data_IF_699431013536
#
_entry.id   IF_699431013536
#
_cell.length_a   1.000
_cell.length_b   1.000
_cell.length_c   1.000
_cell.angle_alpha   90.00
_cell.angle_beta   90.00
_cell.angle_gamma   90.00
#
_symmetry.space_group_name_H-M   'P 1'
#
loop_
_entity.id
_entity.type
_entity.pdbx_description
1 polymer ?
#
# COMPACT_ATOMS: atom_id res chain seq x y z
N UNK A 1 18.47 11.28 25.14
CA UNK A 1 17.94 10.13 25.97
C UNK A 1 17.70 8.81 24.77
N UNK A 2 18.55 7.63 25.06
CA UNK A 2 18.42 6.55 23.72
C UNK A 2 16.90 6.00 23.56
N UNK A 3 16.54 6.39 22.08
CA UNK A 3 15.03 5.55 22.01
C UNK A 3 15.66 4.37 21.64
N UNK A 4 15.75 3.54 22.64
CA UNK A 4 16.43 2.03 22.26
C UNK A 4 15.63 1.16 23.64
N UNK A 5 14.26 0.79 23.58
CA UNK A 5 14.16 -0.26 24.50
C UNK A 5 12.40 -0.40 24.22
N UNK A 6 11.56 0.10 23.43
CA UNK A 6 9.99 0.57 22.54
C UNK A 6 10.07 -1.50 22.47
N UNK A 7 9.32 -1.98 22.80
CA UNK A 7 9.28 -3.32 22.58
C UNK A 7 7.57 -3.24 22.16
N UNK A 8 6.96 -2.41 22.04
CA UNK A 8 5.21 -1.89 21.74
C UNK A 8 4.96 -0.76 20.32
N UNK A 9 4.82 -1.72 19.42
CA UNK A 9 4.31 -0.93 18.55
C UNK A 9 3.21 -0.91 17.89
N UNK A 10 2.35 0.40 18.17
CA UNK A 10 1.08 0.24 17.82
C UNK A 10 1.01 0.54 16.08
N UNK A 11 0.14 0.03 15.71
CA UNK A 11 -0.71 0.31 14.41
C UNK A 11 -1.96 0.22 13.90
N UNK A 12 -2.52 0.39 12.83
CA UNK A 12 -3.93 0.47 12.24
C UNK A 12 -4.24 -0.45 11.07
N UNK A 13 -5.52 -1.02 10.94
CA UNK A 13 -5.95 -1.68 10.31
C UNK A 13 -6.90 -0.93 9.60
N UNK A 14 -7.29 -0.87 7.87
CA UNK A 14 -8.28 -0.11 7.01
C UNK A 14 -8.91 -1.43 6.74
N UNK A 15 -10.17 -1.63 6.58
CA UNK A 15 -10.80 -2.58 6.50
C UNK A 15 -12.33 -2.16 5.53
N UNK A 16 -12.66 -3.59 4.80
CA UNK A 16 -14.21 -3.03 4.32
C UNK A 16 -15.08 -3.22 5.25
N UNK A 17 -16.41 -2.55 5.30
CA UNK A 17 -17.14 -2.43 6.15
C UNK A 17 -18.40 -3.25 5.48
N UNK A 18 -18.68 -4.05 4.62
CA UNK A 18 -19.86 -4.92 4.12
C UNK A 18 -20.29 -5.46 5.06
N UNK A 19 -19.66 -6.11 6.18
CA UNK A 19 -20.21 -7.51 6.76
C UNK A 19 -20.13 -6.75 8.77
N UNK A 20 -19.39 -6.98 8.70
CA UNK A 20 -19.07 -7.24 10.16
C UNK A 20 -17.99 -6.07 10.78
N UNK A 21 -17.62 -5.42 9.97
CA UNK A 21 -16.28 -4.55 10.50
C UNK A 21 -16.92 -2.77 10.96
N UNK A 22 -16.42 -2.18 11.86
CA UNK A 22 -17.22 -0.77 11.76
C UNK A 22 -16.10 0.48 11.45
N UNK A 23 -15.06 0.07 10.52
CA UNK A 23 -14.12 0.88 10.05
C UNK A 23 -12.71 0.73 10.85
N UNK A 24 -11.85 1.78 11.18
CA UNK A 24 -10.54 1.59 11.62
C UNK A 24 -10.26 0.99 12.64
N UNK A 25 -9.20 -0.50 12.55
CA UNK A 25 -9.07 -0.90 14.20
C UNK A 25 -7.48 -0.53 14.25
N UNK A 26 -7.40 -0.32 15.75
CA UNK A 26 -5.54 -0.67 16.09
C UNK A 26 -5.62 -1.59 16.39
N UNK A 27 -4.25 -2.35 16.66
CA UNK A 27 -3.49 -3.38 17.14
C UNK A 27 -2.17 -3.17 18.01
N UNK A 28 -1.91 -3.42 18.73
CA UNK A 28 -0.13 -3.52 19.29
C UNK A 28 0.56 -4.85 18.87
N UNK A 29 1.62 -4.65 18.53
CA UNK A 29 2.60 -5.94 18.39
C UNK A 29 3.78 -5.55 19.69
N UNK A 30 4.10 -6.57 19.99
CA UNK A 30 4.61 -6.58 21.09
C UNK A 30 6.20 -7.31 20.64
N UNK A 31 7.21 -7.39 20.19
CA UNK A 31 8.00 -7.81 19.52
C UNK A 31 9.40 -8.86 20.40
N UNK A 32 8.95 -8.45 21.72
CA UNK A 32 9.43 -9.53 22.86
C UNK A 32 8.36 -10.75 23.38
N UNK A 33 7.42 -10.53 23.11
CA UNK A 33 6.80 -11.42 22.78
C UNK A 33 6.27 -12.23 21.89
N UNK A 34 6.45 -11.64 20.84
CA UNK A 34 6.58 -11.95 19.53
C UNK A 34 4.74 -12.07 18.70
N UNK A 35 3.70 -11.17 19.51
CA UNK A 35 2.50 -11.18 19.43
C UNK A 35 1.95 -10.06 19.27
N UNK A 36 0.74 -10.09 18.54
CA UNK A 36 -0.01 -9.08 18.17
C UNK A 36 -1.25 -9.60 19.07
N UNK A 37 -1.90 -8.52 19.93
CA UNK A 37 -2.97 -8.19 20.76
C UNK A 37 -3.88 -7.10 20.69
N UNK A 38 -4.58 -6.82 21.36
CA UNK A 38 -5.35 -4.90 21.38
C UNK A 38 -6.29 -4.75 20.42
N UNK A 39 -6.68 -5.82 19.70
CA UNK A 39 -7.27 -5.31 18.39
C UNK A 39 -8.67 -4.59 18.76
N UNK A 40 -8.41 -3.41 18.64
CA UNK A 40 -9.56 -2.68 19.22
C UNK A 40 -10.61 -1.67 18.11
N UNK A 41 -11.67 -1.06 17.75
CA UNK A 41 -12.11 -0.35 16.96
C UNK A 41 -11.62 1.13 17.36
N UNK A 42 -10.31 1.54 16.21
CA UNK A 42 -9.92 2.82 16.56
C UNK A 42 -10.81 4.25 15.72
N UNK A 43 -11.86 3.89 14.78
CA UNK A 43 -12.59 5.35 14.33
C UNK A 43 -13.65 4.35 13.55
N UNK A 44 -15.20 4.96 13.57
CA UNK A 44 -15.96 4.11 12.99
C UNK A 44 -16.47 5.22 11.52
N UNK A 45 -16.64 4.32 10.59
CA UNK A 45 -16.43 5.44 9.19
C UNK A 45 -16.55 4.02 7.82
N UNK A 46 -17.39 4.19 7.21
CA UNK A 46 -17.52 2.71 5.93
C UNK A 46 -16.45 3.19 4.72
N UNK A 47 -15.85 1.58 4.63
CA UNK A 47 -14.78 1.30 3.69
C UNK A 47 -13.82 2.03 3.88
N UNK A 48 -13.11 2.41 5.03
CA UNK A 48 -11.77 2.74 5.20
C UNK A 48 -10.46 1.68 4.66
N UNK A 49 -10.11 0.95 3.17
CA UNK A 49 -9.85 0.02 2.73
C UNK A 49 -8.89 0.56 2.57
N UNK A 50 -8.02 1.59 2.73
CA UNK A 50 -6.71 2.03 2.96
C UNK A 50 -6.42 3.15 3.79
N UNK A 51 -5.18 3.60 4.30
CA UNK A 51 -4.78 4.05 5.77
C UNK A 51 -3.78 4.48 5.20
N UNK A 52 -3.10 5.73 5.26
CA UNK A 52 -1.41 6.00 5.89
C UNK A 52 -1.74 7.25 7.01
N UNK A 53 -0.47 6.56 7.45
CA UNK A 53 0.06 7.82 8.27
C UNK A 53 1.19 8.66 7.90
N UNK A 54 1.23 9.85 8.68
CA UNK A 54 1.72 10.93 8.13
C UNK A 54 2.93 10.26 8.97
N UNK A 55 4.69 10.80 8.31
CA UNK A 55 5.87 10.76 8.65
C UNK A 55 6.44 11.12 10.36
N UNK A 56 5.52 12.22 10.66
CA UNK A 56 5.82 12.55 12.03
C UNK A 56 4.68 12.06 13.37
N UNK A 57 4.34 11.06 12.72
CA UNK A 57 2.29 9.49 13.56
C UNK A 57 1.97 11.17 14.12
N UNK A 58 1.48 12.22 13.62
CA UNK A 58 0.55 13.17 13.97
C UNK A 58 -0.50 12.93 13.52
N UNK A 59 -0.82 12.52 12.22
CA UNK A 59 -1.90 12.36 11.33
C UNK A 59 -2.15 10.82 10.77
N UNK A 60 -3.13 10.57 10.28
CA UNK A 60 -3.68 9.18 9.95
C UNK A 60 -4.65 9.94 8.75
N UNK A 61 -4.74 9.78 7.30
CA UNK A 61 -5.60 10.04 6.56
C UNK A 61 -6.15 8.49 6.17
N UNK A 62 -7.25 8.23 5.52
CA UNK A 62 -8.36 7.54 5.46
C UNK A 62 -8.82 7.25 3.97
N UNK A 63 -8.86 6.46 3.12
CA UNK A 63 -9.85 6.57 1.99
C UNK A 63 -11.27 6.60 3.13
N UNK A 64 -12.85 6.72 2.46
CA UNK A 64 -14.16 6.57 3.00
C UNK A 64 -14.49 6.90 2.27
N UNK A 65 -15.94 6.07 2.15
CA UNK A 65 -17.14 6.24 1.53
C UNK A 65 -18.49 7.06 2.28
N UNK A 66 -19.20 7.97 1.61
CA UNK A 66 -19.97 8.88 2.22
C UNK A 66 -21.54 8.80 1.20
N UNK A 67 -22.25 7.73 1.47
CA UNK A 67 -23.47 7.42 0.09
C UNK A 67 -22.56 7.15 -0.59
N UNK A 68 -23.23 7.87 -2.13
CA UNK A 68 -22.70 7.87 -3.33
C UNK A 68 -20.96 8.72 -3.49
N UNK A 69 -21.03 9.58 -2.28
CA UNK A 69 -19.43 9.92 -2.29
C UNK A 69 -18.62 9.40 -1.57
N UNK A 70 -17.49 9.52 -2.04
CA UNK A 70 -15.92 8.93 -1.59
C UNK A 70 -14.94 9.99 -1.74
N UNK A 71 -13.68 9.88 -0.80
CA UNK A 71 -12.45 10.84 -0.88
C UNK A 71 -12.03 10.60 0.36
N UNK A 72 -11.61 11.75 1.05
CA UNK A 72 -10.30 11.41 2.69
C UNK A 72 -11.03 11.71 3.79
N UNK A 73 -10.85 11.07 4.66
CA UNK A 73 -10.94 11.32 6.35
C UNK A 73 -9.40 11.50 7.09
N UNK A 74 -9.70 12.89 7.58
CA UNK A 74 -8.14 13.29 8.25
C UNK A 74 -8.69 12.94 10.04
N UNK A 75 -7.63 12.23 10.25
CA UNK A 75 -7.30 11.80 12.24
C UNK A 75 -6.26 12.55 12.69
N UNK A 76 -6.18 13.03 13.67
CA UNK A 76 -5.04 13.34 14.51
C UNK A 76 -5.08 12.43 15.55
N UNK A 77 -3.41 11.78 15.87
CA UNK A 77 -3.30 10.66 16.31
C UNK A 77 -2.64 11.56 17.84
N UNK A 78 -3.27 10.96 18.98
CA UNK A 78 -2.70 11.04 20.21
C UNK A 78 -1.11 10.31 20.30
N UNK A 79 -0.14 10.95 20.33
CA UNK A 79 1.33 10.74 20.49
C UNK A 79 1.80 9.78 21.47
N UNK A 80 0.82 9.43 22.36
CA UNK A 80 1.09 8.36 23.98
C UNK A 80 -0.14 6.88 23.78
N UNK A 81 -1.32 7.34 23.34
CA UNK A 81 -2.13 5.96 23.38
C UNK A 81 -2.87 5.68 22.11
N UNK A 82 -2.25 6.58 20.71
CA UNK A 82 -2.33 6.38 19.29
C UNK A 82 -4.30 6.24 19.17
N UNK A 83 -4.67 6.57 20.55
CA UNK A 83 -6.12 7.27 20.21
C UNK A 83 -6.38 8.20 18.95
N UNK A 84 -7.37 7.97 18.08
CA UNK A 84 -7.75 8.80 16.60
C UNK A 84 -8.78 9.88 16.89
N UNK A 85 -8.70 11.06 16.71
CA UNK A 85 -9.94 12.11 16.86
C UNK A 85 -9.52 12.84 15.44
N UNK A 86 -11.12 12.22 14.74
CA UNK A 86 -11.27 12.81 13.47
C UNK A 86 -11.07 14.40 13.64
N UNK A 87 -10.57 14.72 12.31
CA UNK A 87 -10.74 16.00 12.02
C UNK A 87 -11.34 17.13 11.16
N UNK A 88 -11.40 16.45 9.76
CA UNK A 88 -12.40 16.61 8.62
C UNK A 88 -12.48 15.36 7.87
N UNK A 89 -13.59 15.61 6.80
CA UNK A 89 -13.82 14.10 5.88
C UNK A 89 -13.78 15.55 4.71
N UNK A 90 -13.66 15.03 3.45
CA UNK A 90 -13.40 15.91 1.87
C UNK A 90 -14.26 14.39 1.23
N UNK A 91 -15.01 14.64 0.89
CA UNK A 91 -15.82 13.68 -0.40
C UNK A 91 -16.00 14.30 -1.89
N UNK A 92 -15.87 13.85 -3.07
CA UNK A 92 -16.36 14.11 -3.84
C UNK A 92 -17.61 12.84 -4.42
N UNK A 93 -18.42 13.47 -5.32
CA UNK A 93 -19.24 12.35 -6.13
C UNK A 93 -18.78 10.84 -7.17
N UNK A 94 -19.23 10.11 -6.65
CA UNK A 94 -18.32 8.83 -7.01
C UNK A 94 -18.01 8.33 -6.40
N UNK A 95 -17.76 7.07 -6.60
CA UNK A 95 -16.86 5.67 -5.50
C UNK A 95 -15.68 6.34 -4.75
N UNK A 96 -15.70 5.54 -3.91
CA UNK A 96 -14.34 6.15 -3.30
C UNK A 96 -13.09 5.50 -3.89
N UNK A 97 -12.03 6.24 -3.48
CA UNK A 97 -10.75 5.53 -3.55
C UNK A 97 -10.17 4.59 -2.71
N UNK A 98 -9.38 3.93 -3.33
CA UNK A 98 -8.32 2.30 -3.10
C UNK A 98 -7.49 2.57 -2.43
N UNK A 99 -6.76 3.47 -2.56
CA UNK A 99 -5.33 4.27 -1.97
C UNK A 99 -4.90 4.89 -1.87
N UNK A 100 -4.44 5.84 -0.87
CA UNK A 100 -4.00 6.76 -0.35
C UNK A 100 -2.38 7.21 0.33
N UNK A 101 -1.86 8.36 0.00
CA UNK A 101 -0.48 8.75 0.53
C UNK A 101 -0.55 9.81 0.72
N UNK A 102 0.50 10.22 1.58
CA UNK A 102 0.36 11.71 2.03
C UNK A 102 2.27 11.68 1.64
N UNK A 103 3.19 13.34 1.47
CA UNK A 103 4.14 13.15 1.58
C UNK A 103 4.85 13.51 2.54
N UNK A 104 6.15 13.58 2.43
CA UNK A 104 7.14 13.73 3.99
C UNK A 104 7.06 14.77 4.81
N UNK A 105 6.58 15.62 4.32
CA UNK A 105 6.31 17.38 4.66
C UNK A 105 4.61 17.26 5.28
N UNK A 106 3.53 16.66 4.86
CA UNK A 106 2.70 16.47 5.37
C UNK A 106 1.70 17.69 4.71
N UNK A 107 1.88 18.29 3.31
CA UNK A 107 1.49 19.58 2.61
C UNK A 107 0.72 18.89 1.80
N UNK A 108 0.85 17.43 1.31
CA UNK A 108 -0.18 16.90 0.25
C UNK A 108 -0.46 15.51 0.04
N UNK A 109 -1.99 15.21 0.38
CA UNK A 109 -2.81 14.18 0.84
C UNK A 109 -2.70 13.38 -1.17
N UNK A 110 -2.34 12.86 -1.76
CA UNK A 110 -2.93 12.39 -2.68
C UNK A 110 -3.55 10.57 -2.72
N UNK A 111 -4.25 10.46 -3.51
CA UNK A 111 -5.42 9.42 -3.55
C UNK A 111 -5.68 8.65 -5.17
N UNK A 112 -5.89 7.42 -5.52
CA UNK A 112 -6.20 6.59 -6.34
C UNK A 112 -7.55 5.79 -6.47
N UNK A 113 -8.19 6.39 -7.44
CA UNK A 113 -9.38 6.07 -7.40
C UNK A 113 -9.97 5.02 -8.61
N UNK A 114 -10.06 3.21 -8.00
CA UNK A 114 -10.06 2.29 -8.88
C UNK A 114 -11.33 2.33 -10.16
N UNK A 115 -12.75 2.70 -9.86
CA UNK A 115 -13.69 3.38 -10.36
C UNK A 115 -13.96 4.00 -11.17
N UNK A 116 -13.27 5.48 -10.92
CA UNK A 116 -13.37 6.58 -11.70
C UNK A 116 -12.13 6.06 -12.44
N UNK A 117 -10.80 6.03 -12.64
CA UNK A 117 -9.79 5.87 -13.16
C UNK A 117 -8.91 7.33 -12.97
N UNK A 118 -9.21 7.54 -11.98
CA UNK A 118 -8.19 8.81 -11.33
C UNK A 118 -7.20 9.03 -10.30
N UNK A 119 -6.27 10.25 -10.39
CA UNK A 119 -5.84 10.40 -9.36
C UNK A 119 -5.83 11.48 -8.89
N UNK A 120 -5.69 11.70 -7.31
CA UNK A 120 -6.72 13.23 -6.92
C UNK A 120 -5.76 13.58 -5.99
N UNK A 121 -5.42 14.62 -5.69
CA UNK A 121 -4.78 15.82 -4.99
C UNK A 121 -5.56 16.60 -3.70
N UNK A 122 -4.99 16.33 -2.31
CA UNK A 122 -5.96 17.25 -1.83
C UNK A 122 -4.79 18.10 -0.50
N UNK A 123 -4.44 19.51 -0.50
CA UNK A 123 -4.06 19.82 0.28
C UNK A 123 -3.94 20.40 1.80
N UNK A 124 -2.96 19.67 2.27
CA UNK A 124 -3.42 19.74 4.17
C UNK A 124 -3.24 20.67 5.21
N UNK A 125 -3.46 21.59 5.49
CA UNK A 125 -3.30 22.37 6.26
C UNK A 125 -2.43 21.81 7.61
N UNK A 126 -1.15 22.51 7.69
CA UNK A 126 -0.05 22.21 8.20
C UNK A 126 -0.43 22.28 9.86
N UNK A 127 -1.39 23.38 9.99
CA UNK A 127 -1.44 23.57 11.59
C UNK A 127 -2.91 22.30 12.46
N UNK A 128 -3.22 22.08 11.81
CA UNK A 128 -4.45 20.93 12.57
C UNK A 128 -4.61 19.33 11.21
N UNK A 129 -3.65 19.45 10.00
CA UNK A 129 -3.26 18.55 9.37
C UNK A 129 -4.90 18.18 8.69
N UNK A 130 -5.79 18.46 8.88
CA UNK A 130 -7.25 18.90 7.84
C UNK A 130 -6.74 18.96 6.44
N UNK A 131 -7.60 17.98 5.64
CA UNK A 131 -7.91 18.29 4.17
C UNK A 131 -9.05 19.26 3.59
N UNK A 132 -8.07 20.25 2.85
CA UNK A 132 -9.00 20.78 1.99
C UNK A 132 -9.87 20.27 0.96
N UNK A 133 -10.79 20.70 0.00
CA UNK A 133 -11.59 19.96 -0.78
C UNK A 133 -10.39 19.92 -1.88
N UNK A 134 -11.19 19.04 -2.52
CA UNK A 134 -10.13 18.07 -3.50
C UNK A 134 -9.48 19.45 -4.95
N UNK A 135 -8.26 19.30 -4.92
CA UNK A 135 -7.37 20.38 -5.28
C UNK A 135 -7.28 20.04 -6.88
N UNK A 136 -6.81 18.78 -7.11
CA UNK A 136 -6.70 17.78 -8.83
C UNK A 136 -7.33 16.99 -8.76
N UNK A 137 -7.47 16.58 -9.74
CA UNK A 137 -7.98 15.56 -10.33
C UNK A 137 -7.75 15.07 -11.87
N UNK A 138 -7.20 14.01 -11.83
CA UNK A 138 -6.52 13.89 -13.40
C UNK A 138 -7.15 12.22 -13.32
N UNK A 139 -7.78 12.58 -14.60
CA UNK A 139 -8.11 11.13 -15.19
C UNK A 139 -7.46 10.88 -16.02
N UNK A 140 -6.80 9.04 -16.09
CA UNK A 140 -6.03 8.76 -17.37
C UNK A 140 -7.62 7.95 -18.37
N UNK A 141 -6.66 7.67 -19.27
CA UNK A 141 -7.67 7.59 -20.58
C UNK A 141 -6.76 6.31 -21.27
N UNK A 142 -8.16 5.00 -21.63
CA UNK A 142 -7.47 4.15 -22.39
C UNK A 142 -8.15 2.53 -21.89
N UNK A 143 -7.65 1.16 -22.38
CA UNK A 143 -8.06 -0.06 -21.86
C UNK A 143 -6.93 -1.34 -22.29
N UNK A 144 -7.32 -1.78 -21.26
CA UNK A 144 -6.36 -2.83 -21.92
C UNK A 144 -6.79 -4.20 -22.07
N UNK A 145 -6.24 -5.48 -22.59
CA UNK A 145 -6.70 -6.73 -23.16
C UNK A 145 -7.20 -7.50 -22.58
N UNK A 146 -8.04 -7.32 -21.29
CA UNK A 146 -8.87 -8.09 -20.46
C UNK A 146 -10.57 -7.08 -20.28
N UNK A 147 -10.99 -7.82 -20.98
CA UNK A 147 -12.47 -7.30 -21.16
C UNK A 147 -13.43 -7.55 -20.01
N UNK A 148 -12.96 -7.52 -18.66
CA UNK A 148 -13.72 -7.63 -17.57
C UNK A 148 -12.84 -7.14 -16.53
N UNK A 149 -11.72 -6.41 -16.44
CA UNK A 149 -10.82 -5.87 -15.54
C UNK A 149 -10.46 -4.85 -16.09
N UNK A 150 -10.05 -4.35 -17.59
CA UNK A 150 -9.47 -3.48 -18.14
C UNK A 150 -10.48 -3.21 -19.68
N UNK A 151 -11.20 -3.12 -19.49
CA UNK A 151 -12.31 -2.20 -20.14
C UNK A 151 -12.19 -1.02 -20.01
N UNK A 152 -11.70 -0.05 -19.19
CA UNK A 152 -11.50 1.11 -18.89
C UNK A 152 -10.29 1.40 -17.95
N UNK A 153 -10.12 2.20 -17.38
CA UNK A 153 -8.90 2.97 -16.36
C UNK A 153 -9.14 2.55 -14.85
N UNK A 154 -8.41 1.97 -14.46
CA UNK A 154 -8.99 1.44 -13.03
C UNK A 154 -7.24 1.92 -12.07
N UNK A 155 -6.93 3.16 -11.74
CA UNK A 155 -5.55 3.42 -11.25
C UNK A 155 -6.22 3.03 -9.89
N UNK A 156 -5.00 2.32 -9.14
CA UNK A 156 -4.87 1.36 -8.05
C UNK A 156 -3.84 1.99 -6.98
N UNK A 157 -3.06 2.64 -6.94
CA UNK A 157 -2.18 3.39 -6.75
C UNK A 157 -1.73 4.56 -6.80
N UNK A 158 -1.99 5.54 -5.56
CA UNK A 158 -1.52 6.99 -5.28
C UNK A 158 -0.10 6.94 -4.31
N UNK A 159 1.34 7.39 -5.16
CA UNK A 159 2.39 7.57 -4.14
C UNK A 159 3.26 8.48 -5.01
N UNK A 160 4.26 8.64 -3.54
CA UNK A 160 5.48 9.66 -4.31
C UNK A 160 6.51 8.90 -4.42
N UNK A 161 7.66 8.95 -5.29
CA UNK A 161 9.03 9.39 -5.89
C UNK A 161 9.72 9.49 -4.58
N UNK A 162 10.68 8.51 -4.69
CA UNK A 162 11.99 8.81 -3.16
C UNK A 162 12.21 10.00 -2.95
N UNK A 163 12.55 10.57 -3.74
CA UNK A 163 12.68 12.11 -3.83
C UNK A 163 11.62 13.41 -3.75
N UNK A 164 10.44 12.64 -3.70
CA UNK A 164 9.42 13.69 -3.86
C UNK A 164 9.17 14.89 -4.89
N UNK A 165 9.73 14.37 -5.85
CA UNK A 165 9.58 15.20 -6.92
C UNK A 165 8.55 14.86 -7.51
N UNK A 166 8.09 13.82 -7.87
CA UNK A 166 7.00 13.60 -8.69
C UNK A 166 5.71 12.36 -7.80
N UNK A 167 4.86 12.44 -8.49
CA UNK A 167 3.13 11.47 -7.63
C UNK A 167 3.29 10.51 -8.92
N UNK A 168 3.75 9.09 -8.41
CA UNK A 168 3.25 8.16 -9.04
C UNK A 168 2.01 7.58 -9.24
N UNK A 169 1.37 7.31 -10.29
CA UNK A 169 0.26 6.52 -10.46
C UNK A 169 0.08 5.35 -11.07
N UNK A 170 -0.17 4.37 -10.38
CA UNK A 170 -0.80 2.97 -11.02
C UNK A 170 -1.81 2.54 -11.47
N UNK A 171 -2.01 2.38 -12.87
CA UNK A 171 -3.43 2.02 -13.66
C UNK A 171 -3.23 0.89 -13.99
N UNK A 172 -3.64 -0.18 -13.60
CA UNK A 172 -4.54 -1.39 -13.94
C UNK A 172 -5.00 -2.17 -15.10
N UNK A 173 -6.14 -0.83 -15.97
CA UNK A 173 -7.41 -0.84 -16.65
C UNK A 173 -6.44 -0.86 -17.35
N UNK A 174 -5.46 -0.01 -17.94
CA UNK A 174 -4.59 0.59 -19.23
C UNK A 174 -2.91 0.10 -19.35
N UNK A 175 -2.73 -0.82 -18.39
CA UNK A 175 -1.19 -1.64 -18.23
C UNK A 175 -0.25 -0.11 -18.44
N UNK A 176 -0.27 0.91 -17.03
CA UNK A 176 0.78 2.30 -16.76
C UNK A 176 1.23 1.71 -15.82
N UNK A 177 2.23 2.61 -15.55
CA UNK A 177 3.09 3.65 -14.05
C UNK A 177 2.95 4.80 -14.99
N UNK A 178 2.52 5.56 -14.25
CA UNK A 178 2.26 7.23 -14.91
C UNK A 178 3.10 8.33 -13.59
N UNK A 179 3.99 8.70 -14.14
CA UNK A 179 4.29 10.31 -13.06
C UNK A 179 4.28 11.42 -13.33
N UNK A 180 3.63 12.07 -12.38
CA UNK A 180 3.01 13.37 -12.53
C UNK A 180 3.85 14.04 -11.41
N UNK A 181 3.97 15.64 -11.75
CA UNK A 181 4.17 16.67 -10.78
C UNK A 181 2.98 17.52 -10.64
N UNK A 182 3.30 17.84 -9.38
CA UNK A 182 2.27 18.90 -8.73
C UNK A 182 3.07 20.20 -8.70
N UNK A 183 2.01 21.28 -9.93
CA UNK A 183 2.02 22.60 -10.26
C UNK A 183 1.47 23.41 -10.33
N UNK A 184 1.46 24.47 -9.13
CA UNK A 184 0.40 25.40 -9.34
C UNK A 184 -0.94 24.54 -8.24
N UNK A 185 -0.43 23.52 -7.65
CA UNK A 185 -1.58 22.81 -6.81
C UNK A 185 -2.30 22.17 -8.03
N UNK A 186 -1.45 21.54 -9.23
CA UNK A 186 -2.41 20.82 -10.07
C UNK A 186 -1.55 19.43 -10.56
N UNK A 187 -1.79 18.17 -10.81
CA UNK A 187 -1.29 16.94 -10.95
C UNK A 187 -0.96 17.82 -12.99
N UNK A 188 -0.13 17.01 -13.10
CA UNK A 188 0.05 17.05 -14.62
C UNK A 188 1.17 15.98 -14.84
N UNK A 189 0.71 15.00 -15.85
CA UNK A 189 1.63 14.02 -16.48
C UNK A 189 2.82 14.21 -16.98
N UNK A 190 3.95 14.21 -16.30
CA UNK A 190 5.47 14.04 -16.95
C UNK A 190 6.29 12.85 -17.80
N UNK A 191 5.60 11.78 -17.22
CA UNK A 191 6.10 10.52 -18.33
C UNK A 191 5.10 9.38 -18.02
N UNK A 192 5.26 8.21 -18.78
CA UNK A 192 4.38 7.21 -18.74
C UNK A 192 5.09 6.16 -19.04
N UNK A 193 4.99 4.84 -18.08
CA UNK A 193 5.52 3.16 -18.90
C UNK A 193 4.72 2.37 -19.25
N UNK A 194 4.28 2.06 -20.53
CA UNK A 194 3.29 1.05 -20.89
C UNK A 194 4.08 -0.43 -20.35
N UNK A 195 3.55 -1.13 -19.71
CA UNK A 195 3.89 -2.49 -19.14
C UNK A 195 3.16 -3.98 -20.11
N UNK A 196 3.90 -4.91 -20.00
CA UNK A 196 2.75 -6.04 -20.97
C UNK A 196 1.81 -6.16 -20.52
N UNK A 197 0.76 -5.92 -21.85
CA UNK A 197 -0.78 -5.89 -22.08
C UNK A 197 -1.86 -7.23 -21.11
N UNK A 198 -1.90 -6.70 -20.24
CA UNK A 198 -2.85 -7.88 -19.64
C UNK A 198 -2.06 -8.02 -18.06
N UNK A 199 -0.96 -7.26 -18.33
CA UNK A 199 -0.45 -7.30 -16.77
C UNK A 199 -1.58 -6.57 -15.36
N UNK A 200 -1.99 -5.40 -15.87
CA UNK A 200 -2.83 -4.92 -14.84
C UNK A 200 -1.73 -5.01 -13.45
N UNK A 201 -0.55 -3.76 -14.01
CA UNK A 201 0.26 -3.66 -12.73
C UNK A 201 -1.00 -2.56 -11.03
N UNK A 202 -0.20 -3.21 -10.24
CA UNK A 202 -1.43 -2.65 -9.23
C UNK A 202 -0.79 -1.86 -8.00
N UNK A 203 0.31 -2.22 -7.28
CA UNK A 203 1.14 -1.45 -6.25
C UNK A 203 2.85 -1.32 -6.64
N UNK A 204 3.49 -0.37 -5.83
CA UNK A 204 4.48 -0.20 -6.54
C UNK A 204 5.03 -0.09 -5.57
N UNK A 205 6.93 -0.06 -5.15
CA UNK A 205 7.58 0.00 -3.57
C UNK A 205 9.00 0.48 -4.44
N UNK A 206 9.40 1.34 -3.75
CA UNK A 206 10.67 2.00 -4.39
C UNK A 206 11.80 1.09 -3.27
N UNK A 207 13.21 0.59 -4.17
CA UNK A 207 14.29 0.47 -3.41
C UNK A 207 14.46 1.61 -2.56
N UNK A 208 15.95 1.87 -1.40
CA UNK A 208 15.87 2.56 -0.51
C UNK A 208 16.87 3.92 -1.00
N UNK A 209 17.88 3.13 -1.78
CA UNK A 209 19.19 3.75 -2.68
C UNK A 209 18.32 4.82 -3.91
N UNK A 210 16.70 5.01 -4.23
CA UNK A 210 16.13 5.27 -5.09
C UNK A 210 16.14 5.54 -6.57
N UNK A 211 16.93 4.16 -6.89
CA UNK A 211 17.68 3.91 -8.03
C UNK A 211 16.46 2.69 -8.64
N UNK A 212 16.11 1.77 -8.33
CA UNK A 212 15.38 0.69 -8.49
C UNK A 212 13.63 0.80 -7.89
N UNK A 213 12.47 0.33 -8.36
CA UNK A 213 11.36 0.41 -8.39
C UNK A 213 11.00 -1.02 -8.30
N UNK A 214 9.84 -1.45 -7.85
CA UNK A 214 9.17 -2.92 -7.82
C UNK A 214 7.77 -2.66 -7.70
N UNK A 215 6.82 -3.29 -9.36
CA UNK A 215 5.58 -2.85 -9.15
C UNK A 215 5.27 -4.32 -9.47
N UNK A 216 4.10 -4.66 -8.77
CA UNK A 216 3.46 -5.78 -8.39
C UNK A 216 2.15 -5.77 -9.44
N UNK A 217 2.23 -7.10 -10.21
CA UNK A 217 1.15 -7.15 -11.10
C UNK A 217 0.02 -7.92 -10.99
N UNK A 218 -1.57 -6.94 -10.96
CA UNK A 218 -2.66 -7.79 -10.48
C UNK A 218 -3.26 -9.07 -11.26
N UNK A 219 -3.14 -9.28 -12.57
CA UNK A 219 -3.47 -9.97 -13.44
C UNK A 219 -2.70 -11.00 -13.89
N UNK A 220 -0.92 -10.49 -14.17
CA UNK A 220 -0.17 -11.96 -14.14
C UNK A 220 -0.09 -12.17 -13.26
N UNK A 221 0.10 -11.78 -11.85
CA UNK A 221 1.16 -12.87 -11.21
C UNK A 221 2.32 -12.52 -10.98
N UNK A 222 3.26 -11.52 -11.71
CA UNK A 222 4.37 -10.82 -11.71
C UNK A 222 5.23 -9.94 -10.40
N UNK A 223 6.63 -9.79 -10.56
CA UNK A 223 6.80 -7.92 -10.15
C UNK A 223 7.37 -7.80 -11.62
N UNK A 224 7.58 -6.63 -11.97
CA UNK A 224 8.46 -5.92 -12.69
C UNK A 224 9.32 -5.03 -11.94
N UNK A 225 10.60 -5.61 -11.96
CA UNK A 225 11.95 -4.31 -11.67
C UNK A 225 12.02 -3.57 -12.32
N UNK A 226 12.47 -2.16 -12.11
CA UNK A 226 12.18 -1.07 -13.27
C UNK A 226 13.40 -0.39 -12.44
N UNK A 227 14.11 0.43 -13.18
CA UNK A 227 15.70 1.44 -12.80
C UNK A 227 14.11 2.82 -13.02
N UNK A 228 14.61 3.55 -12.45
CA UNK A 228 14.15 4.93 -11.57
C UNK A 228 14.92 6.23 -12.52
N UNK A 229 14.60 7.27 -13.03
CA UNK A 229 15.03 8.41 -13.55
C UNK A 229 14.72 9.48 -12.55
N UNK A 230 15.09 9.93 -11.63
CA UNK A 230 14.68 11.22 -10.78
C UNK A 230 14.37 12.55 -11.48
N UNK A 231 15.43 12.59 -12.40
CA UNK A 231 15.44 13.41 -13.78
C UNK A 231 14.56 14.20 -14.81
N UNK A 232 13.64 12.75 -14.99
CA UNK A 232 12.88 12.64 -16.17
C UNK A 232 11.31 12.10 -15.43
N UNK A 233 11.54 11.67 -14.11
CA UNK A 233 10.52 11.00 -13.86
C UNK A 233 9.87 9.34 -14.20
N UNK A 234 11.00 9.10 -14.67
CA UNK A 234 10.74 8.08 -16.09
C UNK A 234 11.55 6.77 -15.48
N UNK A 235 10.44 5.52 -15.43
CA UNK A 235 10.92 4.29 -15.63
C UNK A 235 11.62 3.21 -16.71
N UNK A 236 12.32 2.23 -16.62
CA UNK A 236 12.54 1.54 -17.64
C UNK A 236 12.57 0.01 -17.22
N UNK A 237 12.14 -0.77 -17.80
CA UNK A 237 11.65 -2.30 -17.47
C UNK A 237 13.25 -2.80 -17.48
N UNK A 238 13.52 -3.86 -16.30
CA UNK A 238 14.07 -4.44 -16.24
C UNK A 238 14.31 -6.16 -16.39
N UNK A 239 13.18 -6.69 -15.52
CA UNK A 239 12.69 -7.86 -15.41
C UNK A 239 11.18 -7.88 -15.21
N UNK A 240 10.50 -9.25 -15.82
CA UNK A 240 9.63 -9.32 -14.48
C UNK A 240 9.99 -11.02 -14.38
N UNK A 241 9.33 -10.98 -13.41
CA UNK A 241 9.62 -12.40 -12.44
C UNK A 241 8.44 -13.18 -11.71
N UNK A 242 7.99 -14.24 -11.80
CA UNK A 242 6.82 -14.89 -11.59
C UNK A 242 6.67 -14.91 -10.00
N UNK A 243 5.27 -14.54 -9.47
CA UNK A 243 5.27 -14.64 -7.81
C UNK A 243 4.71 -15.83 -7.23
N UNK A 244 4.04 -16.72 -7.86
CA UNK A 244 3.54 -17.94 -7.88
C UNK A 244 4.35 -19.20 -8.53
N UNK A 245 4.41 -20.44 -8.03
CA UNK A 245 5.27 -21.21 -8.50
C UNK A 245 4.66 -21.84 -9.70
N UNK A 246 5.68 -22.86 -11.18
CA UNK A 246 5.57 -22.56 -12.19
C UNK A 246 4.26 -23.39 -12.93
N UNK A 247 4.57 -24.39 -11.87
CA UNK A 247 3.11 -25.51 -12.06
C UNK A 247 1.82 -24.93 -11.09
N UNK A 248 1.84 -23.66 -10.62
CA UNK A 248 0.45 -23.22 -10.44
C UNK A 248 -0.46 -22.50 -11.25
N UNK A 249 -1.34 -23.08 -11.37
CA UNK A 249 -2.16 -22.97 -12.63
C UNK A 249 -4.20 -22.46 -12.11
N UNK A 250 -4.01 -22.39 -11.22
CA UNK A 250 -5.22 -21.99 -10.42
C UNK A 250 -5.14 -20.05 -10.22
N UNK A 251 -6.30 -19.79 -10.17
CA UNK A 251 -6.80 -18.27 -9.80
C UNK A 251 -5.20 -17.26 -8.83
N UNK A 252 -4.88 -16.81 -9.20
CA UNK A 252 -3.90 -15.93 -8.87
C UNK A 252 -4.23 -14.88 -8.78
N UNK A 253 -4.03 -13.20 -8.04
CA UNK A 253 -4.09 -12.00 -7.66
C UNK A 253 -3.24 -11.32 -7.16
N UNK A 254 -2.14 -10.87 -7.19
CA UNK A 254 -1.30 -9.97 -6.96
C UNK A 254 -1.94 -8.89 -6.38
N UNK A 255 -1.21 -8.51 -5.23
CA UNK A 255 -2.04 -7.60 -4.26
C UNK A 255 -0.68 -6.76 -3.54
N UNK A 256 0.17 -6.58 -2.35
CA UNK A 256 0.89 -5.54 -1.92
C UNK A 256 2.13 -6.27 -2.17
N UNK A 257 3.13 -5.00 -2.36
CA UNK A 257 4.84 -4.68 -2.50
C UNK A 257 5.25 -4.23 -1.69
N UNK A 258 6.54 -4.80 -1.13
CA UNK A 258 7.14 -3.84 -0.18
C UNK A 258 8.85 -4.73 0.05
N UNK A 259 9.33 -3.57 0.33
CA UNK A 259 11.05 -4.02 0.41
C UNK A 259 11.67 -3.55 1.74
N UNK A 260 12.56 -4.38 2.16
CA UNK A 260 13.16 -4.23 3.47
C UNK A 260 14.19 -2.90 3.16
N UNK A 261 14.01 -2.22 4.80
CA UNK A 261 15.14 -0.82 4.23
C UNK A 261 16.51 -0.59 4.13
N UNK A 262 17.35 -2.02 4.50
CA UNK A 262 17.97 -2.44 4.11
C UNK A 262 18.26 -2.47 2.29
N UNK A 263 17.23 -2.54 1.33
CA UNK A 263 16.77 -2.90 -0.18
C UNK A 263 17.38 -4.68 -0.57
N UNK A 264 17.48 -5.35 0.43
CA UNK A 264 17.75 -6.74 0.00
C UNK A 264 17.05 -7.46 -0.26
N UNK A 265 15.57 -7.49 0.11
CA UNK A 265 14.33 -8.08 0.34
C UNK A 265 13.06 -7.79 -0.77
N UNK A 266 12.62 -8.00 -1.53
CA UNK A 266 11.09 -7.44 -1.63
C UNK A 266 10.25 -9.03 -1.59
N UNK A 267 9.54 -8.65 -1.12
CA UNK A 267 7.94 -9.30 -0.53
C UNK A 267 6.72 -8.90 -1.39
N UNK A 268 5.95 -9.82 -1.84
CA UNK A 268 5.13 -9.68 -2.90
C UNK A 268 3.79 -10.57 -2.45
N UNK A 269 2.88 -10.23 -2.15
CA UNK A 269 1.58 -10.74 -2.20
C UNK A 269 0.44 -11.40 -3.37
N UNK A 270 0.27 -12.29 -2.91
CA UNK A 270 -0.75 -13.29 -4.02
C UNK A 270 -1.99 -13.64 -3.28
N UNK A 271 -3.20 -13.21 -3.81
CA UNK A 271 -4.47 -13.94 -3.65
C UNK A 271 -4.69 -14.89 -4.20
N UNK A 272 -5.51 -15.85 -3.79
CA UNK A 272 -5.88 -17.12 -4.30
C UNK A 272 -4.76 -18.32 -4.17
N UNK A 273 -3.13 -17.98 -4.57
CA UNK A 273 -1.84 -18.58 -4.12
C UNK A 273 -1.97 -18.72 -2.65
N UNK A 274 -2.50 -17.32 -1.68
CA UNK A 274 -2.11 -17.29 -0.27
C UNK A 274 -1.23 -17.09 0.08
N UNK A 275 0.00 -16.29 -0.74
CA UNK A 275 1.15 -17.01 0.00
C UNK A 275 1.96 -15.29 -0.35
N UNK A 276 2.70 -14.83 0.17
CA UNK A 276 3.83 -14.05 0.06
C UNK A 276 5.17 -14.58 -0.62
N UNK A 277 5.44 -13.89 -1.91
CA UNK A 277 6.27 -14.49 -2.74
C UNK A 277 7.93 -13.41 -1.77
N UNK A 278 8.84 -13.93 -1.59
CA UNK A 278 10.16 -13.63 -1.15
C UNK A 278 11.28 -13.67 -2.34
N UNK A 279 12.09 -12.19 -2.64
CA UNK A 279 12.85 -11.70 -3.63
C UNK A 279 13.74 -11.50 -2.74
N UNK A 280 15.46 -12.11 -3.51
CA UNK A 280 16.84 -11.23 -2.54
C UNK A 280 16.90 -9.99 -4.18
N UNK A 281 17.25 -8.99 -3.70
CA UNK A 281 17.41 -7.85 -4.65
C UNK A 281 19.20 -8.18 -5.35
N UNK A 282 19.64 -8.42 -6.29
CA UNK A 282 21.00 -7.76 -6.77
C UNK A 282 20.85 -6.67 -6.46
N UNK A 283 22.16 -5.86 -5.88
CA UNK A 283 22.40 -4.72 -5.21
C UNK A 283 22.93 -4.00 -6.44
N UNK A 284 23.72 -4.13 -7.69
CA UNK A 284 23.81 -3.55 -8.63
C UNK A 284 23.28 -3.46 -9.72
N UNK A 285 22.02 -4.31 -9.96
CA UNK A 285 21.04 -4.44 -11.14
C UNK A 285 19.89 -4.31 -10.76
N UNK A 286 19.80 -4.52 -9.42
CA UNK A 286 18.24 -4.23 -9.27
C UNK A 286 17.53 -4.99 -9.61
N UNK A 287 17.92 -6.66 -10.05
CA UNK A 287 17.37 -7.91 -10.66
C UNK A 287 16.83 -8.60 -8.98
N UNK A 288 15.94 -8.88 -9.46
CA UNK A 288 15.03 -10.24 -8.08
C UNK A 288 15.72 -11.82 -8.55
N UNK A 289 16.11 -12.45 -7.60
CA UNK A 289 15.98 -13.48 -7.40
C UNK A 289 14.86 -14.17 -6.16
N UNK A 290 14.60 -14.94 -6.60
CA UNK A 290 13.31 -15.59 -6.07
C UNK A 290 13.69 -16.44 -5.06
N UNK A 291 13.62 -16.29 -3.58
CA UNK A 291 13.86 -17.32 -2.30
C UNK A 291 12.96 -18.21 -1.62
N UNK A 292 11.57 -17.73 -1.81
CA UNK A 292 10.48 -18.51 -0.49
C UNK A 292 9.08 -18.51 -0.97
N UNK A 293 8.08 -19.17 -1.14
CA UNK A 293 6.86 -18.66 -0.99
C UNK A 293 6.59 -19.13 0.91
N UNK A 294 5.89 -18.23 1.37
CA UNK A 294 5.06 -18.17 2.74
C UNK A 294 3.79 -17.89 2.35
N UNK A 295 2.40 -19.09 2.94
CA UNK A 295 1.34 -19.09 3.10
C UNK A 295 1.06 -18.06 4.01
N UNK A 296 -0.08 -17.45 3.91
CA UNK A 296 -0.45 -16.21 4.69
C UNK A 296 -1.66 -16.81 5.83
N UNK A 297 -1.40 -18.06 6.32
CA UNK A 297 -2.19 -18.78 7.22
C UNK A 297 -3.91 -18.27 7.31
N UNK A 298 -4.33 -18.08 6.03
CA UNK A 298 -5.54 -17.41 5.68
C UNK A 298 -6.30 -17.09 4.63
N UNK A 299 -7.06 -16.45 3.83
CA UNK A 299 -7.58 -16.52 2.35
C UNK A 299 -7.91 -14.81 2.15
N UNK A 300 -7.22 -14.64 0.83
CA UNK A 300 -6.91 -13.47 0.04
C UNK A 300 -6.25 -12.22 0.75
N UNK A 301 -5.00 -12.19 0.34
CA UNK A 301 -4.20 -11.98 1.54
C UNK A 301 -3.88 -10.50 0.86
N UNK A 302 -4.68 -9.46 1.20
CA UNK A 302 -4.85 -8.31 0.83
C UNK A 302 -3.60 -7.38 0.60
N UNK A 303 -3.37 -6.97 2.05
CA UNK A 303 -1.99 -6.06 2.37
C UNK A 303 -1.40 -6.77 3.25
N UNK A 304 0.26 -6.53 3.44
CA UNK A 304 1.01 -7.23 4.65
C UNK A 304 2.06 -5.76 4.63
N UNK A 305 2.88 -5.79 5.81
CA UNK A 305 3.54 -4.84 6.48
C UNK A 305 4.72 -4.75 7.34
N UNK A 306 6.32 -4.76 6.89
CA UNK A 306 7.50 -5.04 7.68
C UNK A 306 7.17 -4.29 8.91
N UNK A 307 6.92 -4.75 10.33
CA UNK A 307 7.20 -3.86 11.75
C UNK A 307 8.30 -2.95 11.83
N UNK A 308 8.01 -1.93 12.47
CA UNK A 308 9.29 -0.45 12.28
C UNK A 308 10.42 -0.90 12.77
N UNK A 309 10.75 -2.37 13.48
CA UNK A 309 12.63 -3.17 13.23
C UNK A 309 12.64 -4.20 12.10
N UNK A 310 11.55 -4.14 11.33
CA UNK A 310 12.14 -4.89 10.01
C UNK A 310 12.45 -6.27 10.51
N UNK A 311 12.06 -6.89 11.91
CA UNK A 311 12.35 -8.49 12.75
C UNK A 311 10.67 -9.41 12.19
N UNK A 312 9.97 -8.83 11.64
CA UNK A 312 8.63 -8.97 11.51
C UNK A 312 7.75 -8.07 10.13
N UNK A 313 6.52 -9.51 9.66
CA UNK A 313 6.03 -8.86 9.28
C UNK A 313 4.52 -9.33 9.38
N UNK A 314 3.30 -8.20 9.38
CA UNK A 314 2.21 -8.67 9.45
C UNK A 314 1.33 -8.62 8.30
N UNK A 315 0.39 -9.68 7.77
CA UNK A 315 -0.05 -9.90 6.97
C UNK A 315 -1.83 -9.56 7.25
N UNK A 316 -2.61 -9.14 6.13
CA UNK A 316 -3.98 -9.03 6.47
C UNK A 316 -4.66 -10.03 5.47
N UNK A 317 -5.52 -10.64 5.80
CA UNK A 317 -6.23 -11.57 4.80
C UNK A 317 -7.79 -11.40 4.88
N UNK A 318 -8.36 -10.76 4.04
CA UNK A 318 -9.88 -10.18 3.15
C UNK A 318 -10.78 -11.04 4.23
N UNK A 319 -10.80 -12.38 3.30
CA UNK A 319 -11.82 -13.43 3.58
C UNK A 319 -11.59 -14.15 4.41
N UNK A 320 -10.08 -14.49 5.60
CA UNK A 320 -10.53 -15.34 6.26
C UNK A 320 -10.61 -14.27 7.91
N UNK A 321 -10.96 -13.06 7.77
CA UNK A 321 -11.21 -11.74 8.70
C UNK A 321 -9.73 -12.55 9.80
N UNK A 322 -8.84 -12.21 8.96
CA UNK A 322 -7.47 -12.42 10.18
C UNK A 322 -6.11 -11.92 9.64
N UNK A 323 -5.47 -11.68 11.34
CA UNK A 323 -4.05 -10.93 10.72
C UNK A 323 -3.27 -12.02 10.94
N UNK A 324 -1.91 -12.10 10.44
CA UNK A 324 -0.56 -13.40 10.47
C UNK A 324 0.34 -12.65 10.44
N UNK A 325 0.99 -13.08 11.76
CA UNK A 325 2.24 -12.49 12.48
C UNK A 325 3.64 -13.50 11.46
N UNK A 326 4.32 -13.05 11.23
CA UNK A 326 5.85 -13.71 10.88
C UNK A 326 6.86 -12.86 11.70
N UNK A 327 8.34 -13.83 11.74
CA UNK A 327 9.77 -13.43 12.12
C UNK A 327 9.98 -13.47 10.27
N UNK A 328 10.91 -12.30 10.50
CA UNK A 328 11.92 -12.09 9.20
C UNK A 328 13.36 -12.38 9.78
N UNK A 329 13.71 -13.31 8.91
CA UNK A 329 15.07 -13.69 8.98
C UNK A 329 15.74 -12.40 8.16
N UNK A 330 16.59 -11.62 8.09
CA UNK A 330 17.14 -10.38 8.52
C UNK A 330 18.55 -10.66 7.24
N UNK A 331 18.78 -12.09 7.14
CA UNK A 331 19.87 -12.69 6.47
C UNK A 331 19.44 -13.53 5.09
N UNK A 332 18.35 -14.24 5.08
CA UNK A 332 18.01 -14.85 4.70
C UNK A 332 16.35 -14.37 3.46
N UNK A 333 15.39 -13.03 4.18
CA UNK A 333 14.59 -12.55 4.04
C UNK A 333 13.29 -13.78 4.57
N UNK A 334 13.41 -15.21 4.65
CA UNK A 334 12.23 -15.88 4.72
C UNK A 334 11.70 -15.64 5.86
N UNK A 335 10.56 -15.92 5.86
CA UNK A 335 9.35 -15.52 7.44
C UNK A 335 8.60 -17.15 7.88
N UNK A 336 8.86 -16.91 8.80
CA UNK A 336 8.36 -17.97 10.50
C UNK A 336 7.18 -17.44 10.25
N UNK A 337 6.14 -18.49 10.85
CA UNK A 337 4.85 -18.39 11.15
C UNK A 337 5.23 -17.82 13.05
N UNK A 338 4.37 -17.12 13.36
CA UNK A 338 4.43 -16.84 14.79
C UNK A 338 3.00 -17.22 15.66
N UNK A 339 1.85 -16.22 14.37
CA UNK A 339 0.69 -16.47 15.07
C UNK A 339 -0.34 -16.01 13.81
N UNK A 340 -1.38 -16.89 13.98
CA UNK A 340 -2.43 -16.80 12.57
C UNK A 340 -3.93 -16.62 13.31
N UNK A 341 -4.08 -16.56 15.05
CA UNK A 341 -5.17 -16.29 15.71
C UNK A 341 -5.53 -15.08 15.35
N UNK A 342 -5.45 -13.98 15.34
CA UNK A 342 -5.72 -12.62 15.26
C UNK A 342 -6.79 -12.61 14.54
N UNK A 343 -7.83 -11.97 15.79
CA UNK A 343 -9.78 -11.53 14.22
C UNK A 343 -9.47 -10.43 14.24
N UNK A 344 -9.69 -9.93 12.82
CA UNK A 344 -10.29 -9.13 12.48
C UNK A 344 -11.23 -8.99 11.83
N UNK A 345 -12.07 -8.22 11.32
CA UNK A 345 -13.32 -7.96 10.42
C UNK A 345 -12.65 -7.13 8.86
N UNK A 346 -12.39 -8.02 7.85
CA UNK A 346 -12.15 -7.71 6.49
C UNK A 346 -11.30 -6.72 6.47
N UNK A 347 -10.03 -7.40 7.22
CA UNK A 347 -8.49 -6.45 7.04
C UNK A 347 -8.32 -6.54 5.26
N UNK A 348 -7.83 -5.28 5.02
CA UNK A 348 -7.22 -5.21 3.96
C UNK A 348 -6.10 -4.29 3.40
N UNK A 349 -5.77 -3.62 4.51
CA UNK A 349 -4.81 -2.23 4.91
C UNK A 349 -4.26 -2.68 6.37
N UNK A 350 -2.82 -2.80 6.23
CA UNK A 350 -2.32 -2.63 7.79
C UNK A 350 -1.03 -1.92 7.71
N UNK A 351 -0.47 -0.86 9.09
CA UNK A 351 0.12 0.34 8.84
C UNK A 351 0.81 0.48 10.04
N UNK A 352 2.62 0.25 10.72
CA UNK A 352 2.48 0.69 11.91
C UNK A 352 2.78 2.15 11.87
N UNK A 353 2.50 2.80 13.22
CA UNK A 353 3.28 4.40 13.48
C UNK A 353 4.97 4.16 13.37
N UNK A 354 5.95 4.96 13.15
CA UNK A 354 6.87 5.20 12.50
C UNK A 354 7.80 5.19 13.47
N UNK A 355 9.00 4.88 13.86
CA UNK A 355 10.13 5.57 15.20
C UNK A 355 11.09 6.18 14.58
#
# INVERSE_FOLDING_TARGET
MKMTDNKEFIGYVGTYTKENSEGIYTFTLNTEAQKVSNVTLAAKLDNPTYVTISKNNQYLYSVVKEGEAGGVAAYSINSYTGELTEQNRQVVEGASPCHISVDSENGTVVTANYHKGTIESFVVNEEDGTVNPVTSIMANEGSGPNKERQEKPHAHYAGYTPDEKYVVGVDLGIDKIITYEIKDSKLKEVNSLSVNPGSGPRHITFHPNGKYAYVMTELSSEVIALSYNPEEGSFTELQYISTVPKEFDDNSQGSAIHISSDGRFVYAANRGHNSIAVFSVDQNSGQLTFVAHTFTEGNWPRDFVLDPTEKFLLATNEKSHNLVLFSRNETTGELTLLQSDVIVPEPVCVKFLNV
#
